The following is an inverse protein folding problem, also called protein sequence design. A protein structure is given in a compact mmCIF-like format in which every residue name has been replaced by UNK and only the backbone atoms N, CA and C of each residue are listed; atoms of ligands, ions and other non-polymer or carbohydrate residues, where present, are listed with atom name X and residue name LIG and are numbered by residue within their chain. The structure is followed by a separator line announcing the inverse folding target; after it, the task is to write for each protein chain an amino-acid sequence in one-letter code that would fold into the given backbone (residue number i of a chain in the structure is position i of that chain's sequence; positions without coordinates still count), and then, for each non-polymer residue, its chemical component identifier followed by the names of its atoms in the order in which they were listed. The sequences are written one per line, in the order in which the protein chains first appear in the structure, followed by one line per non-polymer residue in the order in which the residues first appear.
data_IF_967276033407
#
_entry.id   IF_967276033407
#
_cell.length_a   1.000
_cell.length_b   1.000
_cell.length_c   1.000
_cell.angle_alpha   90.00
_cell.angle_beta   90.00
_cell.angle_gamma   90.00
#
_symmetry.space_group_name_H-M   'P 1'
#
loop_
_entity.id
_entity.type
_entity.pdbx_description
1 polymer ?
#
# COMPACT_ATOMS: atom_id res chain seq x y z
N UNK A 1 -7.00 4.54 22.09
CA UNK A 1 -5.31 4.62 21.91
C UNK A 1 -5.17 4.67 20.33
N UNK A 2 -4.21 5.65 19.84
CA UNK A 2 -4.05 6.08 18.69
C UNK A 2 -3.12 4.82 17.74
N UNK A 3 -3.57 4.89 16.72
CA UNK A 3 -2.82 3.71 15.83
C UNK A 3 -1.60 4.69 14.67
N UNK A 4 -0.82 4.23 14.65
CA UNK A 4 0.23 4.84 13.45
C UNK A 4 0.83 3.91 12.53
N UNK A 5 0.23 3.92 11.22
CA UNK A 5 -0.12 3.03 10.11
C UNK A 5 1.57 3.59 9.20
N UNK A 6 2.35 2.67 9.26
CA UNK A 6 3.56 2.52 8.44
C UNK A 6 3.23 1.71 7.26
N UNK A 7 4.12 2.09 6.23
CA UNK A 7 4.21 1.22 4.82
C UNK A 7 5.42 1.62 4.50
N UNK A 8 5.95 -0.01 4.03
CA UNK A 8 7.23 0.57 3.09
C UNK A 8 7.08 -0.47 1.86
N UNK A 9 8.07 -0.60 0.94
CA UNK A 9 8.05 -0.44 -0.15
C UNK A 9 7.59 -2.00 -1.01
N UNK A 10 8.78 -2.79 0.05
CA UNK A 10 8.14 -4.16 -0.07
C UNK A 10 8.28 -4.74 0.81
N UNK A 11 7.39 -6.27 0.97
CA UNK A 11 6.87 -7.54 1.87
C UNK A 11 8.44 -7.47 3.19
N UNK A 12 9.47 -7.98 2.48
CA UNK A 12 10.48 -8.44 3.22
C UNK A 12 11.20 -7.05 4.22
N UNK A 13 11.13 -5.49 3.22
CA UNK A 13 11.41 -4.44 4.37
C UNK A 13 10.40 -4.24 5.14
N UNK A 14 9.33 -4.14 5.31
CA UNK A 14 8.78 -4.10 6.48
C UNK A 14 8.68 -5.07 7.29
N UNK A 15 8.82 -6.30 7.42
CA UNK A 15 9.07 -7.29 8.18
C UNK A 15 10.65 -7.38 8.51
N UNK A 16 11.52 -6.83 8.11
CA UNK A 16 12.99 -6.56 8.68
C UNK A 16 12.45 -5.17 9.83
N UNK A 17 11.93 -4.12 9.26
CA UNK A 17 12.12 -3.08 9.41
C UNK A 17 11.00 -2.98 11.41
N UNK A 18 9.77 -4.24 11.03
CA UNK A 18 9.10 -4.15 12.15
C UNK A 18 9.41 -4.97 13.38
N UNK A 19 10.51 -5.96 13.11
CA UNK A 19 11.00 -6.53 13.90
C UNK A 19 12.16 -5.92 14.81
N UNK A 20 12.97 -4.83 14.17
CA UNK A 20 13.76 -4.30 14.68
C UNK A 20 13.02 -2.99 15.50
N UNK A 21 12.05 -2.12 15.27
CA UNK A 21 11.53 -1.28 16.07
C UNK A 21 10.96 -2.29 16.89
N UNK A 22 10.35 -3.22 16.99
CA UNK A 22 9.25 -4.10 17.86
C UNK A 22 10.06 -5.05 19.36
N UNK A 23 11.54 -4.93 18.91
CA UNK A 23 12.58 -5.17 19.39
C UNK A 23 12.25 -7.04 19.76
N UNK A 24 12.21 -7.40 18.37
CA UNK A 24 11.51 -8.99 18.80
C UNK A 24 9.68 -8.75 18.94
N UNK A 25 9.06 -8.08 20.02
CA UNK A 25 7.65 -8.51 20.33
C UNK A 25 6.75 -7.63 19.14
N UNK A 26 7.01 -8.62 18.19
CA UNK A 26 6.05 -8.11 16.69
C UNK A 26 4.45 -9.22 16.61
N UNK A 27 3.39 -8.92 16.70
CA UNK A 27 2.05 -9.71 15.95
C UNK A 27 2.23 -9.62 14.51
N UNK A 28 2.42 -10.82 13.55
CA UNK A 28 2.06 -10.86 12.06
C UNK A 28 0.68 -11.66 11.83
N UNK A 29 0.25 -10.97 10.84
CA UNK A 29 -0.87 -11.69 10.08
C UNK A 29 -0.63 -11.37 8.96
N UNK A 30 -1.07 -12.11 7.87
CA UNK A 30 -1.39 -12.03 6.27
C UNK A 30 -2.37 -11.04 6.02
N UNK A 31 -2.42 -10.00 4.81
CA UNK A 31 -3.23 -9.44 4.32
C UNK A 31 -4.13 -10.25 3.63
N UNK A 32 -5.38 -9.69 3.19
CA UNK A 32 -6.42 -10.30 2.38
C UNK A 32 -5.57 -10.26 1.25
N UNK A 33 -4.64 -9.82 0.89
CA UNK A 33 -4.06 -9.96 -1.04
C UNK A 33 -3.20 -10.95 -1.05
N UNK A 34 -2.88 -11.28 0.05
CA UNK A 34 -1.81 -12.31 0.12
C UNK A 34 -0.19 -12.65 0.09
N UNK A 35 -0.10 -11.24 -0.52
CA UNK A 35 1.21 -10.74 -0.80
C UNK A 35 2.13 -9.70 0.18
N UNK A 36 1.08 -9.79 0.67
CA UNK A 36 1.34 -8.42 2.32
C UNK A 36 0.77 -8.71 3.35
N UNK A 37 2.17 -8.61 4.54
CA UNK A 37 1.38 -8.93 5.89
C UNK A 37 1.26 -7.98 6.67
N UNK A 38 0.72 -7.96 7.59
CA UNK A 38 0.93 -6.57 8.67
C UNK A 38 1.35 -7.47 9.84
N UNK A 39 2.35 -6.19 10.07
CA UNK A 39 3.08 -6.69 11.63
C UNK A 39 3.16 -4.98 12.47
N UNK A 40 2.35 -6.16 14.07
CA UNK A 40 1.77 -4.58 14.59
C UNK A 40 2.44 -4.71 16.09
N UNK A 41 2.49 -4.26 16.76
CA UNK A 41 3.01 -4.11 17.90
C UNK A 41 2.85 -2.74 19.11
N UNK A 42 2.85 -2.58 20.09
CA UNK A 42 2.78 -1.21 21.07
C UNK A 42 3.81 -0.54 21.28
N UNK A 43 4.12 0.26 21.02
CA UNK A 43 5.35 1.67 21.65
C UNK A 43 4.97 3.06 21.79
N UNK A 44 5.77 3.44 22.27
CA UNK A 44 5.56 5.34 22.48
C UNK A 44 6.02 6.01 20.95
N UNK A 45 4.83 6.60 20.79
CA UNK A 45 5.21 7.72 19.17
C UNK A 45 4.74 8.98 19.80
N UNK A 46 5.92 9.93 19.66
CA UNK A 46 5.87 11.24 19.97
C UNK A 46 4.79 11.51 21.51
N UNK A 47 5.71 11.03 22.60
CA UNK A 47 5.32 11.02 23.90
C UNK A 47 4.07 10.10 24.46
N UNK A 48 3.32 9.64 23.30
CA UNK A 48 2.17 8.81 23.75
C UNK A 48 2.30 7.23 23.15
N UNK A 49 1.45 6.66 23.85
CA UNK A 49 1.28 5.44 23.84
C UNK A 49 0.38 5.06 22.72
N UNK A 50 1.06 4.45 21.65
CA UNK A 50 0.41 3.93 20.35
C UNK A 50 0.59 2.47 20.00
N UNK A 51 -0.61 2.18 19.06
CA UNK A 51 -0.33 0.98 18.68
C UNK A 51 0.05 0.99 17.18
N UNK A 52 1.90 0.76 16.43
CA UNK A 52 1.97 0.67 15.29
C UNK A 52 1.60 -0.85 14.59
N UNK A 53 1.43 -0.33 13.30
CA UNK A 53 0.65 -1.45 12.11
C UNK A 53 1.54 -1.09 11.04
N UNK A 54 2.75 -1.75 10.83
CA UNK A 54 3.46 -1.86 9.61
C UNK A 54 2.87 -2.68 8.51
N UNK A 55 3.45 -2.07 7.09
CA UNK A 55 2.96 -2.90 6.54
C UNK A 55 3.81 -2.81 4.91
N UNK A 56 3.31 -3.04 4.02
CA UNK A 56 3.90 -3.24 2.47
C UNK A 56 2.99 -2.61 1.60
N UNK A 57 3.82 -2.42 0.19
CA UNK A 57 3.33 -2.45 -0.89
C UNK A 57 4.12 -3.72 -1.76
N UNK A 58 4.21 -3.92 -3.11
CA UNK A 58 4.63 -4.68 -3.87
C UNK A 58 5.65 -4.00 -4.64
N UNK A 59 6.46 -2.98 -4.41
CA UNK A 59 6.46 -2.14 -5.41
C UNK A 59 5.60 -0.35 -5.61
N UNK A 60 5.72 -0.62 -7.00
CA UNK A 60 4.66 0.29 -7.62
C UNK A 60 3.26 -0.09 -7.47
N UNK A 61 2.39 1.06 -6.69
CA UNK A 61 1.41 0.93 -6.88
C UNK A 61 0.40 1.18 -7.96
N UNK A 62 0.56 1.97 -8.92
CA UNK A 62 0.02 2.26 -9.90
C UNK A 62 1.38 2.39 -10.61
N UNK A 63 0.84 2.48 -12.21
CA UNK A 63 1.53 2.59 -14.01
C UNK A 63 0.90 3.57 -14.33
N UNK A 64 1.90 4.42 -15.23
CA UNK A 64 0.84 5.39 -16.35
C UNK A 64 0.77 4.91 -17.34
N UNK A 65 -0.40 4.77 -17.98
CA UNK A 65 -1.33 4.32 -19.20
C UNK A 65 -1.69 5.35 -20.48
N UNK A 66 -1.79 5.42 -21.54
CA UNK A 66 -2.88 5.84 -21.60
C UNK A 66 -4.34 5.47 -21.75
N UNK A 67 -5.44 6.30 -21.98
CA UNK A 67 -6.88 5.64 -21.80
C UNK A 67 -7.08 4.56 -22.75
N UNK A 68 -7.58 3.45 -22.84
CA UNK A 68 -8.12 1.78 -23.28
C UNK A 68 -7.61 2.62 -24.94
N UNK A 69 -8.66 3.61 -25.22
CA UNK A 69 -8.61 3.88 -27.18
C UNK A 69 -7.31 4.46 -27.51
N UNK A 70 -6.48 4.63 -26.99
CA UNK A 70 -4.65 4.75 -27.28
C UNK A 70 -4.21 3.80 -27.25
N UNK A 71 -4.30 2.26 -26.51
CA UNK A 71 -3.56 1.45 -26.68
C UNK A 71 -3.41 0.74 -27.32
N UNK A 72 -4.22 0.83 -28.88
CA UNK A 72 -3.95 0.01 -30.09
C UNK A 72 -3.11 0.32 -31.02
N UNK A 73 -1.83 0.07 -31.07
CA UNK A 73 -0.91 0.69 -31.68
C UNK A 73 -1.76 0.55 -33.21
N UNK A 74 -2.27 -0.53 -33.84
CA UNK A 74 -3.03 -0.08 -35.47
C UNK A 74 -4.14 0.68 -35.33
N UNK A 75 -4.19 1.39 -34.34
CA UNK A 75 -5.42 2.42 -34.91
C UNK A 75 -5.13 3.94 -34.49
N UNK A 76 -3.98 4.38 -33.92
CA UNK A 76 -4.00 5.51 -33.10
C UNK A 76 -2.81 5.93 -33.47
N UNK A 77 -2.82 6.96 -34.43
CA UNK A 77 -1.52 8.30 -34.86
C UNK A 77 -0.97 8.18 -34.20
N UNK A 78 0.95 7.84 -33.97
CA UNK A 78 1.56 8.00 -32.80
C UNK A 78 2.05 9.51 -32.27
N UNK A 79 1.97 10.30 -33.62
CA UNK A 79 1.34 11.72 -33.28
C UNK A 79 0.45 12.29 -32.36
N UNK A 80 -0.48 11.56 -31.83
CA UNK A 80 -1.88 11.86 -31.27
C UNK A 80 -1.29 11.74 -29.63
N UNK A 81 -0.42 10.67 -29.85
CA UNK A 81 0.18 10.54 -28.69
C UNK A 81 0.99 11.51 -27.23
N UNK A 82 1.40 12.76 -28.39
CA UNK A 82 1.98 13.62 -27.61
C UNK A 82 0.85 14.69 -26.57
N UNK A 83 -0.38 14.96 -27.33
CA UNK A 83 -1.50 15.16 -26.55
C UNK A 83 -2.48 14.38 -25.90
N UNK A 84 -2.72 13.26 -26.24
CA UNK A 84 -3.17 12.05 -25.57
C UNK A 84 -3.13 12.20 -23.94
N UNK A 85 -4.70 11.99 -23.25
CA UNK A 85 -4.65 11.77 -22.12
C UNK A 85 -4.02 11.14 -21.44
N UNK A 86 -2.83 11.18 -20.62
CA UNK A 86 -2.50 9.68 -19.20
C UNK A 86 -3.59 9.84 -18.07
N UNK A 87 -3.41 8.42 -17.69
CA UNK A 87 -4.51 7.82 -16.47
C UNK A 87 -3.45 7.16 -15.98
N UNK A 88 -3.53 7.08 -14.23
CA UNK A 88 -2.74 6.06 -13.41
C UNK A 88 -3.37 4.86 -13.40
N UNK A 89 -3.29 3.68 -13.81
CA UNK A 89 -3.57 2.41 -13.27
C UNK A 89 -3.06 1.76 -12.31
N UNK A 90 -3.92 0.66 -11.58
CA UNK A 90 -3.25 -0.05 -10.46
C UNK A 90 -2.14 -1.40 -11.51
N UNK A 91 -1.01 -0.94 -10.76
CA UNK A 91 0.14 -1.79 -11.05
C UNK A 91 0.36 -3.31 -11.48
N UNK A 92 -0.66 -3.66 -10.30
CA UNK A 92 -1.31 -5.06 -10.74
C UNK A 92 -2.12 -5.35 -9.84
N UNK A 93 -3.52 -5.08 -11.09
CA UNK A 93 -4.63 -5.22 -10.30
C UNK A 93 -5.11 -6.61 -9.72
N UNK A 94 -4.31 -7.70 -9.43
CA UNK A 94 -4.57 -9.23 -9.03
C UNK A 94 -4.43 -8.64 -7.41
N UNK A 95 -3.30 -8.17 -6.99
CA UNK A 95 -2.86 -7.63 -5.87
C UNK A 95 -3.52 -6.75 -4.86
N UNK A 96 -5.05 -5.82 -6.11
CA UNK A 96 -5.80 -5.08 -5.54
C UNK A 96 -5.07 -4.10 -4.30
N UNK A 97 -4.13 -3.79 -4.98
CA UNK A 97 -3.45 -2.89 -3.24
C UNK A 97 -3.95 -1.80 -3.03
N UNK A 98 -4.61 -0.88 -3.64
CA UNK A 98 -5.34 0.34 -3.27
C UNK A 98 -6.28 -0.20 -2.08
N UNK A 99 -7.22 -1.09 -2.63
CA UNK A 99 -8.07 -2.12 -1.65
C UNK A 99 -7.77 -2.40 -0.65
N UNK A 100 -6.76 -2.98 -0.48
CA UNK A 100 -5.84 -3.41 0.64
C UNK A 100 -5.58 -2.20 1.77
N UNK A 101 -4.38 -1.80 1.37
CA UNK A 101 -4.19 -0.13 2.07
C UNK A 101 -5.29 0.72 2.69
N UNK A 102 -6.57 0.66 1.36
CA UNK A 102 -8.36 1.48 2.38
C UNK A 102 -8.46 0.29 3.28
N UNK A 103 -8.60 -0.82 3.32
CA UNK A 103 -8.93 -1.48 4.52
C UNK A 103 -8.62 -1.40 5.59
N UNK A 104 -6.67 -1.57 5.59
CA UNK A 104 -5.88 -1.59 6.60
C UNK A 104 -5.98 -0.30 7.60
N UNK A 105 -5.99 0.88 6.46
CA UNK A 105 -6.32 2.07 7.61
C UNK A 105 -7.93 2.01 7.96
N UNK A 106 -8.98 1.74 7.45
CA UNK A 106 -9.94 1.95 7.79
C UNK A 106 -10.43 1.30 9.38
N UNK A 107 -9.59 -0.49 9.19
CA UNK A 107 -9.71 -1.29 9.95
C UNK A 107 -9.13 -0.39 11.51
N UNK A 108 -8.12 0.66 11.47
CA UNK A 108 -7.42 1.27 12.05
C UNK A 108 -8.36 2.59 12.81
N UNK A 109 -9.71 3.11 12.19
CA UNK A 109 -10.16 4.12 12.32
C UNK A 109 -11.42 3.53 13.28
N UNK A 110 -11.65 3.61 14.57
CA UNK A 110 -12.66 3.52 15.12
C UNK A 110 -13.25 4.89 15.54
N UNK A 111 -14.47 5.27 14.77
CA UNK A 111 -15.18 6.27 14.82
C UNK A 111 -15.14 6.86 16.54
N UNK A 112 -14.98 7.42 17.21
CA UNK A 112 -15.49 7.89 18.36
C UNK A 112 -17.10 8.48 18.00
N UNK A 113 -18.06 7.38 18.66
CA UNK A 113 -19.34 7.63 19.42
C UNK A 113 -19.34 8.70 19.83
#
# INVERSE_FOLDING_TARGET
MQVVFMVAEKPSLAESIAKILARGHVSSRRGFNGACSLHEWSGSFMGEQVRFKMTSVCGHVMTTDFDGRYNNWDRVDPAELFVAPIEKKEANPKLRMVDFLRQEVCSTISYPT
#
